data_IF_250956062109
#
_entry.id   IF_250956062109
#
_cell.length_a   1.000
_cell.length_b   1.000
_cell.length_c   1.000
_cell.angle_alpha   90.00
_cell.angle_beta   90.00
_cell.angle_gamma   90.00
#
_symmetry.space_group_name_H-M   'P 1'
#
loop_
_entity.id
_entity.type
_entity.pdbx_description
1 polymer ?
#
# COMPACT_ATOMS: atom_id res chain seq x y z
N UNK A 1 5.31 -5.93 10.90
CA UNK A 1 4.65 -6.91 10.19
C UNK A 1 5.91 -8.41 10.50
N UNK A 2 5.55 -8.95 10.76
CA UNK A 2 6.93 -10.27 11.14
C UNK A 2 6.95 -10.55 9.45
N UNK A 3 8.33 -11.14 8.43
CA UNK A 3 9.01 -11.03 7.38
C UNK A 3 9.95 -12.25 7.36
N UNK A 4 9.28 -13.50 7.27
CA UNK A 4 10.42 -14.72 6.80
C UNK A 4 11.73 -13.99 6.07
N UNK A 5 12.51 -14.23 6.37
CA UNK A 5 13.75 -13.82 5.29
C UNK A 5 13.60 -14.28 3.75
N UNK A 6 13.05 -15.50 3.50
CA UNK A 6 12.30 -15.81 1.82
C UNK A 6 11.38 -14.74 1.54
N UNK A 7 11.12 -13.72 2.38
CA UNK A 7 9.43 -13.00 2.10
C UNK A 7 9.90 -11.76 2.15
N UNK A 8 10.91 -11.28 2.33
CA UNK A 8 11.81 -10.19 2.28
C UNK A 8 11.67 -9.47 0.91
N UNK A 9 10.98 -8.57 1.21
CA UNK A 9 11.32 -7.55 -0.22
C UNK A 9 12.31 -6.48 -0.10
N UNK A 10 13.09 -6.60 -0.58
CA UNK A 10 14.43 -5.06 -0.58
C UNK A 10 14.06 -3.99 -1.52
N UNK A 11 13.54 -4.30 -2.99
CA UNK A 11 13.52 -3.59 -3.80
C UNK A 11 11.80 -2.59 -3.91
N UNK A 12 12.44 -1.48 -3.30
CA UNK A 12 11.74 -0.26 -3.51
C UNK A 12 10.52 -0.17 -4.49
N UNK A 13 10.79 -0.47 -5.90
CA UNK A 13 10.06 -0.70 -6.80
C UNK A 13 9.28 -1.64 -6.59
N UNK A 14 8.72 -2.02 -5.60
CA UNK A 14 7.60 -3.30 -5.05
C UNK A 14 6.58 -2.58 -4.42
N UNK A 15 7.30 -1.49 -3.62
CA UNK A 15 6.45 -0.51 -2.63
C UNK A 15 5.81 0.70 -3.62
N UNK A 16 6.21 0.89 -4.50
CA UNK A 16 6.16 2.09 -5.75
C UNK A 16 4.95 0.85 -6.36
N UNK A 17 5.18 -0.28 -6.89
CA UNK A 17 3.97 -0.57 -6.86
C UNK A 17 2.92 -1.18 -6.39
N UNK A 18 3.04 -0.91 -4.97
CA UNK A 18 1.59 -1.06 -4.02
C UNK A 18 0.66 -0.06 -4.34
N UNK A 19 1.26 1.19 -4.08
CA UNK A 19 0.72 2.54 -3.86
C UNK A 19 0.35 2.93 -5.01
N UNK A 20 1.04 2.68 -6.04
CA UNK A 20 0.51 3.06 -7.96
C UNK A 20 -1.14 2.20 -8.10
N UNK A 21 -1.13 0.93 -7.55
CA UNK A 21 -2.10 0.40 -7.01
C UNK A 21 -3.05 0.77 -6.48
N UNK A 22 -2.99 0.85 -5.11
CA UNK A 22 -4.21 1.54 -4.46
C UNK A 22 -3.49 2.19 -3.50
N UNK A 23 -3.89 3.48 -3.36
CA UNK A 23 -3.04 4.84 -2.80
C UNK A 23 -3.92 4.79 -1.36
N UNK A 24 -4.96 4.21 -1.13
CA UNK A 24 -5.76 3.74 -0.14
C UNK A 24 -5.24 2.88 0.92
N UNK A 25 -4.19 3.52 2.19
CA UNK A 25 -3.62 3.36 2.78
C UNK A 25 -4.52 3.04 4.60
N UNK A 26 -3.70 2.33 5.36
CA UNK A 26 -3.84 2.18 6.98
C UNK A 26 -3.35 3.23 7.94
N UNK A 27 -2.94 3.81 8.00
CA UNK A 27 -2.37 5.21 9.16
C UNK A 27 -2.64 4.79 10.62
N UNK A 28 -1.76 4.33 11.46
CA UNK A 28 -1.97 3.94 12.92
C UNK A 28 -1.15 5.04 13.69
N UNK A 29 -1.65 5.51 14.34
CA UNK A 29 -1.28 6.18 15.59
C UNK A 29 -0.82 5.68 17.41
N UNK A 30 -0.74 5.89 18.40
CA UNK A 30 -0.80 5.77 19.49
C UNK A 30 -1.91 6.35 20.30
N UNK A 31 -3.25 6.37 20.69
CA UNK A 31 -4.22 6.68 21.29
C UNK A 31 -4.03 7.23 22.64
N UNK A 32 -4.76 7.97 23.50
CA UNK A 32 -4.32 8.54 24.65
C UNK A 32 -4.83 7.42 25.86
N UNK A 33 -5.43 6.26 25.69
CA UNK A 33 -5.23 5.46 26.20
C UNK A 33 -4.61 4.08 25.77
N UNK A 34 -3.46 4.48 24.66
CA UNK A 34 -2.31 3.51 24.70
C UNK A 34 -2.52 2.85 23.61
N UNK A 35 -3.91 2.55 23.21
CA UNK A 35 -4.11 1.70 22.33
C UNK A 35 -4.10 2.02 20.34
N UNK A 36 -4.18 1.40 19.81
CA UNK A 36 -3.65 1.93 18.02
C UNK A 36 -4.94 2.56 17.84
N UNK A 37 -4.55 3.90 17.16
CA UNK A 37 -5.65 4.54 16.71
C UNK A 37 -5.79 4.46 15.04
N UNK A 38 -6.35 3.98 14.60
CA UNK A 38 -6.48 3.52 13.00
C UNK A 38 -7.35 4.74 12.16
N UNK A 39 -6.94 5.07 10.66
CA UNK A 39 -8.06 5.83 10.12
C UNK A 39 -7.20 4.91 8.54
N UNK A 40 -8.34 4.92 7.79
CA UNK A 40 -8.25 4.73 6.36
C UNK A 40 -8.50 5.99 5.68
N UNK A 41 -7.32 6.02 4.96
CA UNK A 41 -7.15 7.58 4.39
C UNK A 41 -6.56 7.35 1.98
N UNK A 42 -6.38 7.95 1.68
CA UNK A 42 -6.29 8.54 0.38
C UNK A 42 -5.01 8.95 0.53
N UNK A 43 -3.68 8.68 -0.14
CA UNK A 43 -2.30 9.35 0.18
C UNK A 43 -1.94 9.55 -1.02
N UNK A 44 -1.14 10.94 -1.33
CA UNK A 44 -0.36 11.42 -2.45
C UNK A 44 0.97 10.85 -1.76
N UNK A 45 1.66 9.99 -2.74
CA UNK A 45 2.90 8.85 -2.29
C UNK A 45 3.99 9.84 -3.23
N UNK A 46 5.05 9.90 -2.84
CA UNK A 46 6.35 10.72 -3.52
C UNK A 46 7.90 9.82 -3.08
N UNK A 47 8.10 9.23 -3.80
CA UNK A 47 9.68 8.60 -3.33
C UNK A 47 10.67 9.49 -4.45
N UNK A 48 11.53 10.26 -3.71
CA UNK A 48 13.18 10.58 -4.31
C UNK A 48 13.85 9.98 -3.51
N UNK A 49 14.67 8.84 -4.61
CA UNK A 49 15.79 8.03 -3.85
C UNK A 49 15.49 7.06 -2.88
N UNK A 50 16.02 7.25 -1.89
CA UNK A 50 15.63 6.87 -0.23
C UNK A 50 14.75 7.54 0.32
N UNK A 51 14.30 8.71 -0.37
CA UNK A 51 13.47 9.45 0.64
C UNK A 51 12.23 9.46 0.02
N UNK A 52 11.20 9.12 1.11
CA UNK A 52 9.63 8.41 1.25
C UNK A 52 8.90 9.78 1.99
N UNK A 53 7.88 10.15 1.08
CA UNK A 53 7.03 10.81 1.72
C UNK A 53 5.70 10.03 1.49
N UNK A 54 4.25 10.05 2.11
CA UNK A 54 3.27 10.18 2.02
C UNK A 54 2.68 11.71 2.88
N UNK A 55 1.48 12.10 2.01
CA UNK A 55 0.54 13.58 2.21
C UNK A 55 -0.66 13.15 1.98
N UNK A 56 -1.70 13.74 3.10
CA UNK A 56 -3.05 13.19 2.95
C UNK A 56 -3.82 13.97 3.82
N UNK A 57 -4.87 13.99 3.98
CA UNK A 57 -5.41 15.06 5.32
C UNK A 57 -6.50 13.96 6.28
N UNK A 58 -6.75 14.48 7.52
CA UNK A 58 -8.56 14.23 7.82
C UNK A 58 -9.23 15.00 8.14
N UNK A 59 -10.60 14.15 8.50
CA UNK A 59 -11.64 15.19 8.72
C UNK A 59 -10.75 16.03 10.01
N UNK A 60 -11.19 16.94 10.07
CA UNK A 60 -10.64 18.03 11.54
C UNK A 60 -11.14 17.45 12.71
N UNK A 61 -12.85 16.67 12.62
CA UNK A 61 -13.10 15.91 13.70
C UNK A 61 -12.68 14.24 14.37
N UNK A 62 -12.12 14.07 13.07
CA UNK A 62 -11.29 12.62 13.72
C UNK A 62 -9.94 12.58 14.98
N UNK A 63 -10.46 12.31 15.96
CA UNK A 63 -9.10 12.57 17.00
C UNK A 63 -8.18 11.97 16.58
N UNK A 64 -7.55 10.99 15.65
CA UNK A 64 -6.07 10.86 14.95
C UNK A 64 -5.44 12.54 14.19
N UNK A 65 -6.64 12.93 13.82
CA UNK A 65 -6.00 14.61 13.54
C UNK A 65 -5.12 15.32 14.52
N UNK A 66 -5.13 14.90 15.93
CA UNK A 66 -4.70 15.52 16.61
C UNK A 66 -3.20 15.00 16.92
N UNK A 67 -2.80 14.00 16.09
CA UNK A 67 -1.46 13.18 16.64
C UNK A 67 -0.39 14.20 15.86
N UNK A 68 0.61 13.53 16.23
CA UNK A 68 2.07 14.12 15.57
C UNK A 68 3.72 13.08 15.84
N UNK A 69 4.04 12.93 15.54
CA UNK A 69 5.03 12.00 15.68
C UNK A 69 5.47 10.41 15.24
N UNK A 70 5.56 9.64 16.41
CA UNK A 70 5.84 7.83 15.90
C UNK A 70 4.57 7.92 15.30
N UNK A 71 4.56 7.13 13.81
CA UNK A 71 3.27 6.35 13.32
C UNK A 71 3.52 5.10 12.32
N UNK A 72 2.23 4.58 11.79
CA UNK A 72 2.66 3.62 11.01
C UNK A 72 1.85 3.76 10.34
N UNK A 73 2.05 3.03 8.55
CA UNK A 73 1.29 2.56 7.52
C UNK A 73 1.32 1.40 7.13
N UNK A 74 0.18 1.10 6.80
CA UNK A 74 0.04 -0.14 6.50
C UNK A 74 -0.54 -0.20 4.70
N UNK A 75 -0.30 -0.40 4.01
CA UNK A 75 -0.42 -0.64 2.76
C UNK A 75 -0.69 -2.58 2.39
N UNK A 76 -2.17 -2.31 1.66
CA UNK A 76 -2.38 -3.67 0.99
C UNK A 76 -2.26 -3.63 0.08
N UNK A 77 -1.22 -5.13 -0.56
CA UNK A 77 -1.10 -5.76 -1.72
C UNK A 77 -2.40 -6.71 -2.16
N UNK A 78 -2.13 -7.22 -3.47
CA UNK A 78 -2.75 -8.32 -3.71
C UNK A 78 -2.58 -9.78 -2.41
N UNK A 79 -3.61 -10.15 -2.71
CA UNK A 79 -3.86 -11.18 -1.62
C UNK A 79 -4.75 -12.14 -2.53
N UNK A 80 -4.50 -13.96 -1.69
CA UNK A 80 -5.43 -15.03 -2.32
C UNK A 80 -4.81 -16.27 -1.72
N UNK A 81 -5.69 -17.04 -1.56
CA UNK A 81 -5.73 -18.59 -1.18
C UNK A 81 -4.97 -19.30 -2.02
N UNK A 82 -4.21 -20.45 -1.51
CA UNK A 82 -3.18 -21.04 -2.75
C UNK A 82 -3.66 -22.43 -2.18
N UNK A 83 -4.64 -23.18 -2.97
CA UNK A 83 -4.58 -24.59 -2.50
C UNK A 83 -3.42 -25.18 -2.81
N UNK A 84 -3.60 -26.13 -2.23
CA UNK A 84 -2.71 -27.39 -1.97
C UNK A 84 -2.84 -28.61 -3.75
N UNK A 85 -3.97 -28.54 -4.04
CA UNK A 85 -4.34 -29.06 -4.91
C UNK A 85 -3.69 -28.98 -6.40
N UNK A 86 -2.98 -27.37 -6.10
CA UNK A 86 -2.74 -26.58 -7.93
C UNK A 86 -0.76 -27.63 -7.73
N UNK A 87 -0.52 -27.90 -6.53
CA UNK A 87 0.98 -28.28 -6.75
C UNK A 87 1.28 -29.45 -7.49
N UNK A 88 1.89 -29.24 -8.55
CA UNK A 88 2.69 -31.02 -9.19
C UNK A 88 2.90 -32.00 -8.06
N UNK A 89 4.00 -31.28 -7.14
CA UNK A 89 4.79 -32.38 -6.41
C UNK A 89 3.82 -32.70 -5.20
N UNK A 90 2.50 -32.23 -5.18
CA UNK A 90 2.06 -32.27 -3.51
C UNK A 90 1.92 -33.33 -2.65
N UNK A 91 1.41 -34.52 -3.58
CA UNK A 91 2.26 -35.73 -2.40
C UNK A 91 3.39 -35.88 -2.21
N UNK A 92 4.12 -35.77 -3.31
CA UNK A 92 5.52 -36.09 -2.92
C UNK A 92 6.08 -35.55 -1.81
N UNK A 93 5.77 -34.37 -1.74
CA UNK A 93 6.49 -32.89 -0.68
C UNK A 93 5.73 -32.59 0.17
N UNK A 94 4.35 -33.72 0.74
CA UNK A 94 3.36 -33.68 1.56
C UNK A 94 3.02 -31.78 1.18
N UNK A 95 2.34 -30.99 -0.04
CA UNK A 95 2.19 -29.55 0.38
C UNK A 95 0.55 -29.50 0.65
N UNK A 96 0.98 -28.42 1.74
CA UNK A 96 0.03 -28.28 2.14
C UNK A 96 -0.79 -26.60 1.41
N UNK A 97 -1.58 -26.23 1.73
CA UNK A 97 -2.52 -24.83 1.46
C UNK A 97 -1.86 -23.76 2.54
N UNK A 98 -2.06 -22.39 1.41
CA UNK A 98 -1.13 -21.21 1.85
C UNK A 98 -1.99 -20.01 1.78
N UNK A 99 -1.53 -18.92 1.82
CA UNK A 99 -2.42 -17.75 1.26
C UNK A 99 -1.19 -16.85 0.88
N UNK A 100 -1.04 -16.25 -0.57
CA UNK A 100 -0.24 -15.51 -0.75
C UNK A 100 -0.69 -14.12 -0.42
N UNK A 101 0.69 -13.18 -0.62
CA UNK A 101 -0.17 -11.77 -0.45
C UNK A 101 1.37 -10.93 -1.00
N UNK A 102 1.09 -9.47 -0.87
CA UNK A 102 2.09 -8.52 -1.15
C UNK A 102 1.82 -7.21 0.00
N UNK A 103 2.53 -6.68 0.79
CA UNK A 103 2.17 -6.20 1.84
C UNK A 103 3.03 -5.29 2.84
N UNK A 104 2.99 -3.89 2.45
CA UNK A 104 4.49 -3.02 3.29
C UNK A 104 3.89 -2.68 4.39
N UNK A 105 4.89 -2.35 5.56
CA UNK A 105 4.36 -1.57 6.85
C UNK A 105 5.40 -0.40 6.30
N UNK A 106 4.87 1.07 6.53
CA UNK A 106 6.01 2.11 6.58
C UNK A 106 6.40 2.66 8.15
N UNK A 107 7.15 2.80 8.39
CA UNK A 107 7.09 3.37 10.20
C UNK A 107 7.95 5.15 9.76
N UNK A 108 7.46 5.85 10.40
CA UNK A 108 8.30 7.34 10.20
C UNK A 108 7.19 8.07 10.95
N UNK A 109 7.87 9.13 10.90
CA UNK A 109 7.29 10.43 11.78
C UNK A 109 6.06 11.24 11.08
N UNK A 110 4.87 11.48 11.57
CA UNK A 110 3.51 12.08 11.39
C UNK A 110 3.84 13.66 11.69
N UNK A 111 3.75 14.75 10.85
CA UNK A 111 3.89 16.21 10.83
C UNK A 111 2.01 16.76 10.18
N UNK A 112 1.58 17.17 11.51
CA UNK A 112 0.49 17.66 11.06
C UNK A 112 0.11 18.86 10.62
N UNK A 113 -0.33 19.79 9.74
CA UNK A 113 -0.61 20.74 9.56
C UNK A 113 -2.44 21.17 9.05
N UNK A 114 -2.45 23.02 9.77
CA UNK A 114 -3.14 23.04 9.44
C UNK A 114 -3.68 24.41 8.87
N UNK A 115 -2.11 25.43 8.01
CA UNK A 115 -1.99 26.47 7.58
C UNK A 115 -2.99 26.02 6.23
N UNK A 116 -3.64 27.71 5.67
CA UNK A 116 -4.52 27.04 4.94
C UNK A 116 -4.25 27.16 2.96
N UNK A 117 -3.18 27.66 3.26
CA UNK A 117 -2.30 27.80 1.63
C UNK A 117 -1.62 26.27 1.57
N UNK A 118 -1.41 25.67 2.79
CA UNK A 118 -1.07 24.61 2.55
C UNK A 118 -1.41 23.20 2.17
N UNK A 119 -3.05 23.44 3.10
CA UNK A 119 -4.04 22.81 2.74
C UNK A 119 -5.17 22.92 1.15
N UNK A 120 -4.71 24.06 1.00
CA UNK A 120 -5.10 24.32 -0.28
C UNK A 120 -4.43 23.65 -1.61
N UNK A 121 -3.20 23.78 -0.99
CA UNK A 121 -1.78 23.00 -2.17
C UNK A 121 -1.97 21.30 -2.13
N UNK A 122 -2.37 20.81 -0.83
CA UNK A 122 -2.64 19.66 -0.64
C UNK A 122 -4.31 19.10 -1.58
N UNK A 123 -4.85 19.76 -1.12
CA UNK A 123 -5.97 19.41 -2.06
C UNK A 123 -6.06 19.35 -3.99
N UNK A 124 -5.50 20.34 -3.64
CA UNK A 124 -4.96 20.34 -5.44
C UNK A 124 -3.97 19.65 -5.92
N UNK A 125 -2.93 19.07 -5.35
CA UNK A 125 -2.26 18.02 -5.73
C UNK A 125 -3.02 16.64 -5.57
N UNK A 126 -3.76 16.75 -4.91
CA UNK A 126 -4.63 14.96 -4.30
C UNK A 126 -6.10 15.13 -5.64
N UNK A 127 -6.86 15.83 -5.68
CA UNK A 127 -7.51 16.50 -6.77
C UNK A 127 -6.88 16.31 -8.43
N UNK A 128 -5.91 16.52 -8.68
CA UNK A 128 -5.08 16.53 -9.76
C UNK A 128 -4.75 14.76 -10.35
N UNK A 129 -4.20 14.54 -9.18
CA UNK A 129 -4.11 13.31 -9.23
C UNK A 129 -5.16 12.10 -9.12
N UNK A 130 -6.26 12.32 -8.53
CA UNK A 130 -7.20 11.05 -8.90
C UNK A 130 -7.79 11.79 -9.76
N UNK A 131 -8.13 12.87 -10.15
CA UNK A 131 -8.87 13.27 -11.21
C UNK A 131 -8.21 12.78 -12.64
N UNK A 132 -6.95 12.74 -12.35
CA UNK A 132 -6.41 12.44 -13.97
C UNK A 132 -6.57 11.04 -14.23
N UNK A 133 -6.53 10.15 -12.84
CA UNK A 133 -6.39 8.68 -13.15
C UNK A 133 -8.13 8.07 -13.25
N UNK A 134 -9.12 8.98 -13.43
CA UNK A 134 -10.30 8.61 -13.67
C UNK A 134 -10.77 9.18 -15.15
N UNK A 135 -9.75 10.01 -15.57
CA UNK A 135 -9.96 10.94 -16.38
C UNK A 135 -10.71 12.14 -16.55
N UNK A 136 -10.89 12.66 -15.95
CA UNK A 136 -11.82 13.76 -15.55
C UNK A 136 -11.10 15.25 -15.37
N UNK A 137 -11.59 16.50 -15.24
CA UNK A 137 -10.64 17.51 -15.10
C UNK A 137 -11.24 18.36 -14.31
N UNK A 138 -12.11 17.60 -13.11
CA UNK A 138 -12.02 18.55 -12.33
C UNK A 138 -10.93 19.55 -11.27
N UNK A 139 -11.17 20.48 -10.92
CA UNK A 139 -9.83 20.86 -9.98
C UNK A 139 -10.63 21.81 -8.61
N UNK A 140 -9.16 21.60 -7.50
CA UNK A 140 -10.01 22.49 -6.31
C UNK A 140 -9.31 23.85 -7.09
N UNK A 141 -10.26 24.43 -6.61
CA UNK A 141 -10.06 26.33 -7.27
C UNK A 141 -9.59 27.00 -5.45
N UNK A 142 -8.44 27.17 -5.76
CA UNK A 142 -7.99 28.19 -4.06
C UNK A 142 -8.55 29.24 -4.13
N UNK A 143 -9.59 29.87 -5.14
CA UNK A 143 -9.17 31.61 -5.21
C UNK A 143 -10.86 31.45 -4.94
N UNK A 144 -11.36 30.23 -5.20
CA UNK A 144 -13.32 30.46 -4.80
C UNK A 144 -13.55 30.10 -3.40
N UNK A 145 -13.84 31.13 -2.68
CA UNK A 145 -14.36 31.39 -1.15
C UNK A 145 -14.93 29.93 -0.72
N UNK A 146 -16.14 29.31 -1.72
CA UNK A 146 -16.82 27.73 -1.38
C UNK A 146 -15.93 26.48 -1.26
N UNK A 147 -14.95 26.83 -2.18
CA UNK A 147 -13.87 25.65 -1.79
C UNK A 147 -13.12 25.92 -0.71
N UNK A 148 -12.55 27.34 -0.55
CA UNK A 148 -11.47 27.57 0.39
C UNK A 148 -12.13 27.46 1.60
N UNK A 149 -13.29 27.66 1.71
CA UNK A 149 -14.15 27.50 3.13
C UNK A 149 -14.16 26.16 3.69
N UNK A 150 -14.34 25.08 2.83
CA UNK A 150 -14.36 23.45 3.15
C UNK A 150 -13.59 23.32 4.00
N UNK A 151 -11.97 23.73 3.06
CA UNK A 151 -10.78 23.15 4.33
C UNK A 151 -10.61 23.79 5.82
N UNK A 152 -11.28 24.48 5.72
CA UNK A 152 -11.96 24.37 7.93
C UNK A 152 -12.17 23.66 8.18
N UNK A 153 -12.71 22.14 7.85
CA UNK A 153 -13.16 21.06 7.82
C UNK A 153 -12.04 20.31 7.81
N UNK A 154 -10.64 20.22 7.78
CA UNK A 154 -9.77 18.92 7.51
C UNK A 154 -8.26 19.60 8.03
N UNK A 155 -7.49 18.75 8.18
CA UNK A 155 -6.31 18.47 8.93
C UNK A 155 -5.52 18.02 8.23
N UNK A 156 -4.36 18.73 6.90
CA UNK A 156 -3.46 18.02 6.55
C UNK A 156 -2.18 16.93 7.28
N UNK A 157 -1.56 16.23 6.73
CA UNK A 157 -0.82 15.81 7.30
C UNK A 157 0.91 15.69 6.15
N UNK A 158 1.87 15.30 6.83
CA UNK A 158 2.97 14.91 6.09
C UNK A 158 3.62 13.82 6.48
N UNK A 159 3.64 12.48 6.46
CA UNK A 159 4.69 11.26 6.71
C UNK A 159 5.39 11.29 6.41
N UNK A 160 6.74 11.23 7.04
CA UNK A 160 8.57 11.11 6.48
C UNK A 160 8.65 9.67 7.02
N UNK A 161 8.65 8.91 6.01
CA UNK A 161 8.95 7.42 6.19
C UNK A 161 11.02 7.01 6.65
N UNK A 162 10.50 6.46 7.47
CA UNK A 162 12.18 6.12 8.35
C UNK A 162 12.78 4.63 7.96
N UNK A 163 11.43 3.49 7.57
CA UNK A 163 12.03 2.50 7.52
C UNK A 163 10.63 1.66 6.43
N UNK A 164 11.12 1.15 5.91
CA UNK A 164 10.39 0.27 4.78
C UNK A 164 10.58 -1.23 4.90
N UNK A 165 9.22 -2.08 5.40
CA UNK A 165 9.08 -3.29 5.29
C UNK A 165 8.31 -3.86 4.20
N UNK A 166 9.01 -4.33 3.45
CA UNK A 166 8.27 -5.11 2.33
C UNK A 166 7.61 -6.90 2.30
N UNK A 167 6.42 -6.84 2.63
CA UNK A 167 6.32 -8.38 2.05
C UNK A 167 6.04 -8.64 1.45
N UNK A 168 6.52 -10.12 0.65
CA UNK A 168 6.16 -10.80 -0.66
C UNK A 168 6.30 -12.12 -0.43
N UNK A 169 5.30 -12.41 0.07
CA UNK A 169 4.66 -13.94 -0.01
C UNK A 169 4.09 -14.54 -0.72
N UNK A 170 4.78 -14.75 -2.47
CA UNK A 170 4.26 -14.92 -3.96
C UNK A 170 4.43 -16.11 -4.21
N UNK A 171 4.65 -17.45 -3.29
CA UNK A 171 5.23 -18.70 -3.29
C UNK A 171 6.65 -19.00 -4.16
N UNK A 172 8.02 -17.98 -4.21
CA UNK A 172 9.15 -17.66 -4.49
C UNK A 172 10.17 -19.18 -4.16
N UNK A 173 9.33 -19.07 -2.53
CA UNK A 173 10.15 -20.60 -1.60
C UNK A 173 9.52 -22.14 -2.13
N UNK A 174 8.98 -21.99 -3.56
CA UNK A 174 9.05 -22.92 -3.74
C UNK A 174 9.55 -23.38 -5.83
N UNK A 175 9.62 -24.63 -6.04
CA UNK A 175 9.86 -24.78 -7.64
C UNK A 175 9.15 -23.62 -8.62
N UNK A 176 9.78 -23.59 -9.73
CA UNK A 176 9.12 -22.63 -10.77
C UNK A 176 7.78 -23.31 -11.45
N UNK A 177 7.93 -24.95 -11.13
CA UNK A 177 7.16 -25.43 -11.55
C UNK A 177 5.93 -25.11 -10.71
N UNK A 178 6.27 -25.15 -9.69
CA UNK A 178 4.78 -24.95 -8.44
C UNK A 178 4.12 -23.47 -8.64
N UNK A 179 5.28 -22.56 -8.92
CA UNK A 179 4.65 -21.20 -9.16
C UNK A 179 3.85 -20.98 -10.15
N UNK A 180 4.49 -21.36 -10.99
CA UNK A 180 3.57 -21.53 -12.74
C UNK A 180 2.15 -21.77 -12.51
N UNK A 181 1.91 -23.29 -11.50
CA UNK A 181 1.08 -23.89 -11.27
C UNK A 181 0.15 -23.32 -10.30
N UNK A 182 0.32 -22.65 -9.33
CA UNK A 182 -0.12 -21.85 -8.58
C UNK A 182 -0.90 -20.48 -9.54
N UNK A 183 0.33 -19.99 -10.70
CA UNK A 183 -0.46 -19.00 -11.48
C UNK A 183 -1.76 -19.53 -12.15
N UNK A 184 -1.54 -20.38 -12.65
CA UNK A 184 -2.75 -20.95 -13.64
C UNK A 184 -3.69 -21.39 -12.88
N UNK A 185 -3.54 -21.43 -11.69
CA UNK A 185 -4.50 -22.01 -10.69
C UNK A 185 -5.25 -21.03 -10.42
N UNK A 186 -4.85 -19.73 -10.35
CA UNK A 186 -5.29 -18.73 -9.55
C UNK A 186 -6.06 -17.95 -11.09
N UNK A 187 -5.99 -17.78 -12.48
CA UNK A 187 -6.03 -17.50 -13.79
C UNK A 187 -7.60 -18.68 -13.72
N UNK A 188 -7.47 -19.34 -13.37
CA UNK A 188 -8.80 -19.96 -13.53
C UNK A 188 -10.06 -19.54 -12.84
N UNK A 189 -9.75 -18.91 -11.31
CA UNK A 189 -10.88 -18.71 -10.33
C UNK A 189 -11.45 -17.29 -11.73
N UNK A 190 -12.72 -17.75 -11.28
CA UNK A 190 -13.78 -15.69 -11.61
C UNK A 190 -13.75 -15.14 -10.59
N UNK A 191 -12.30 -14.39 -10.29
CA UNK A 191 -12.18 -13.66 -9.41
C UNK A 191 -11.08 -12.42 -9.75
N UNK A 192 -11.55 -11.34 -10.10
CA UNK A 192 -10.68 -10.42 -10.40
C UNK A 192 -9.48 -9.74 -9.19
N UNK A 193 -9.62 -10.22 -8.07
CA UNK A 193 -8.65 -10.02 -6.64
C UNK A 193 -7.44 -11.28 -7.20
N UNK A 194 -7.97 -12.90 -7.97
CA UNK A 194 -7.00 -14.11 -8.25
C UNK A 194 -6.65 -13.78 -9.24
N UNK A 195 -7.11 -13.10 -10.46
CA UNK A 195 -6.01 -12.43 -11.65
C UNK A 195 -5.16 -11.75 -11.36
N UNK A 196 -5.15 -10.38 -10.17
CA UNK A 196 -4.66 -9.74 -10.13
C UNK A 196 -3.40 -10.21 -9.07
N UNK A 197 -3.48 -11.39 -8.20
CA UNK A 197 -2.43 -11.83 -7.75
C UNK A 197 -1.40 -12.97 -8.63
N UNK A 198 -2.26 -13.58 -9.41
CA UNK A 198 -1.30 -14.00 -10.68
C UNK A 198 -0.79 -13.62 -11.26
N UNK A 199 -1.17 -11.82 -11.72
CA UNK A 199 -0.19 -11.43 -12.47
C UNK A 199 0.87 -10.39 -11.75
N UNK A 200 0.75 -10.27 -10.15
CA UNK A 200 1.74 -9.98 -9.35
C UNK A 200 2.65 -11.12 -8.97
N UNK A 201 2.18 -12.22 -9.07
CA UNK A 201 3.26 -13.97 -9.17
C UNK A 201 4.12 -13.64 -10.10
N UNK A 202 3.44 -13.61 -11.43
CA UNK A 202 4.54 -13.60 -12.79
C UNK A 202 5.11 -12.65 -12.93
N UNK A 203 4.84 -11.05 -12.99
CA UNK A 203 5.53 -10.04 -12.44
C UNK A 203 6.99 -10.41 -11.76
N UNK A 204 6.73 -11.28 -10.53
CA UNK A 204 7.72 -11.15 -9.46
C UNK A 204 8.73 -12.19 -9.92
N UNK A 205 8.18 -13.58 -10.15
CA UNK A 205 8.82 -14.63 -11.08
C UNK A 205 9.71 -14.45 -12.31
N UNK A 206 9.52 -13.19 -13.06
CA UNK A 206 10.21 -12.72 -14.15
C UNK A 206 11.33 -11.33 -13.58
N UNK A 207 11.22 -10.63 -12.43
CA UNK A 207 12.39 -9.88 -11.84
C UNK A 207 13.50 -10.34 -12.11
N UNK A 208 14.65 -9.70 -12.00
CA UNK A 208 15.71 -9.75 -12.01
C UNK A 208 16.16 -10.14 -10.56
N UNK A 209 16.96 -11.50 -10.83
CA UNK A 209 17.26 -11.56 -9.37
C UNK A 209 16.03 -12.90 -8.54
N UNK A 210 14.94 -13.02 -8.74
CA UNK A 210 14.04 -13.70 -8.79
C UNK A 210 14.07 -15.09 -8.38
N UNK A 211 15.70 -15.55 -9.08
CA UNK A 211 15.87 -17.15 -8.96
C UNK A 211 17.14 -17.41 -7.62
N UNK A 212 16.42 -17.24 -6.78
CA UNK A 212 17.28 -18.13 -6.04
C UNK A 212 17.69 -19.17 -6.20
N UNK A 213 18.70 -19.97 -5.86
CA UNK A 213 19.29 -21.46 -6.48
C UNK A 213 18.82 -21.72 -4.59
#
# INVERSE_FOLDING_TARGET
VFIPRAFAGTDLQWLDALLARDAFVTLLTTGDDGLPELTRLPVLYRRQEQVIELRGHWARANPQSRRDGPAKVLVDGPHGYVSASWYPDKEAMARVPTWNHAAAELRGTLHRFDDPDALARLVADTSDHFETQVGQAWRFEPEREDHRSQLRGIIGFRFVVDTVQLKMKLSQNHPVANQQAVIAGLERMPSAASHELAHWMRRFLDAPGSARD
#
